data_IF_042391366480
#
_entry.id   IF_042391366480
#
_cell.length_a   1.000
_cell.length_b   1.000
_cell.length_c   1.000
_cell.angle_alpha   90.00
_cell.angle_beta   90.00
_cell.angle_gamma   90.00
#
_symmetry.space_group_name_H-M   'P 1'
#
loop_
_entity.id
_entity.type
_entity.pdbx_description
1 polymer ?
#
# COMPACT_ATOMS: atom_id res chain seq x y z
N UNK A 1 13.66 3.91 -10.24
CA UNK A 1 13.84 4.54 -9.12
C UNK A 1 12.72 4.15 -7.73
N UNK A 2 12.96 3.46 -6.60
CA UNK A 2 11.59 3.52 -5.88
C UNK A 2 12.14 3.82 -4.11
N UNK A 3 11.38 3.80 -3.26
CA UNK A 3 11.95 3.71 -2.09
C UNK A 3 11.34 2.33 -1.17
N UNK A 4 11.96 1.90 0.00
CA UNK A 4 11.88 0.90 0.50
C UNK A 4 11.57 1.26 2.01
N UNK A 5 10.63 0.49 2.43
CA UNK A 5 10.53 0.67 3.76
C UNK A 5 10.20 0.07 4.62
N UNK A 6 11.13 -0.66 5.71
CA UNK A 6 11.16 -1.72 6.28
C UNK A 6 9.90 -1.18 7.83
N UNK A 7 9.29 -1.87 8.19
CA UNK A 7 8.17 -1.46 9.08
C UNK A 7 8.96 -2.40 10.62
N UNK A 8 8.59 -1.86 11.49
CA UNK A 8 7.87 -0.63 11.68
C UNK A 8 8.92 0.67 12.18
N UNK A 9 9.76 1.04 11.74
CA UNK A 9 10.76 1.33 11.85
C UNK A 9 11.64 1.82 10.35
N UNK A 10 11.39 3.32 10.20
CA UNK A 10 11.94 3.79 8.72
C UNK A 10 13.74 4.54 9.59
N UNK A 11 14.00 3.76 8.80
CA UNK A 11 15.60 4.23 8.95
C UNK A 11 15.63 5.65 8.18
N UNK A 12 16.19 6.94 8.91
CA UNK A 12 16.86 7.82 8.07
C UNK A 12 18.21 7.96 8.72
N UNK A 13 19.14 8.35 7.27
CA UNK A 13 19.92 8.95 7.07
C UNK A 13 20.53 10.27 7.38
N UNK A 14 19.40 11.15 7.44
CA UNK A 14 19.60 12.49 7.80
C UNK A 14 19.78 12.84 6.34
N UNK A 15 19.56 12.16 5.19
CA UNK A 15 19.47 13.09 3.63
C UNK A 15 17.80 13.14 3.37
N UNK A 16 18.02 14.24 2.47
CA UNK A 16 16.54 14.09 2.07
C UNK A 16 15.51 12.78 1.56
N UNK A 17 14.43 12.90 2.18
CA UNK A 17 13.14 12.12 2.01
C UNK A 17 13.30 12.30 0.40
N UNK A 18 12.82 11.01 -0.05
CA UNK A 18 12.12 11.68 -1.27
C UNK A 18 10.61 10.76 -1.26
N UNK A 19 10.36 11.14 -2.44
CA UNK A 19 9.26 11.18 -2.51
C UNK A 19 8.25 9.62 -2.70
N UNK A 20 8.98 8.61 -3.09
CA UNK A 20 8.61 7.37 -3.08
C UNK A 20 8.71 6.90 -1.52
N UNK A 21 9.45 7.05 -0.76
CA UNK A 21 9.80 6.81 0.62
C UNK A 21 8.75 7.31 1.16
N UNK A 22 8.07 8.79 1.16
CA UNK A 22 7.39 9.13 1.72
C UNK A 22 5.65 8.18 1.65
N UNK A 23 5.97 8.19 0.23
CA UNK A 23 4.47 7.55 -0.31
C UNK A 23 4.61 5.89 0.58
N UNK A 24 5.75 5.38 0.62
CA UNK A 24 5.52 4.16 1.12
C UNK A 24 5.49 4.23 2.90
N UNK A 25 5.61 4.90 3.27
CA UNK A 25 5.36 4.85 4.44
C UNK A 25 4.05 5.79 4.84
N UNK A 26 3.64 6.06 3.97
CA UNK A 26 2.10 7.09 4.19
C UNK A 26 1.35 5.15 4.40
N UNK A 27 1.73 4.56 3.18
CA UNK A 27 0.66 3.17 3.25
C UNK A 27 1.31 2.07 4.34
N UNK A 28 2.10 2.17 4.55
CA UNK A 28 2.30 1.43 5.95
C UNK A 28 1.47 2.07 7.07
N UNK A 29 1.68 3.18 7.58
CA UNK A 29 0.60 4.31 8.38
C UNK A 29 -0.89 3.53 8.10
N UNK A 30 -1.12 3.70 6.83
CA UNK A 30 -2.70 3.45 6.99
C UNK A 30 -3.19 2.09 6.92
N UNK A 31 -2.28 1.51 6.80
CA UNK A 31 -2.99 0.24 6.96
C UNK A 31 -2.55 -0.14 8.09
N UNK A 32 -2.11 0.24 9.35
CA UNK A 32 -1.86 -0.26 10.41
C UNK A 32 -3.07 0.40 11.03
N UNK A 33 -3.20 1.67 10.48
CA UNK A 33 -4.79 2.53 11.17
C UNK A 33 -5.71 1.65 10.57
N UNK A 34 -5.95 1.12 9.78
CA UNK A 34 -7.29 0.10 8.54
C UNK A 34 -7.31 -0.86 9.87
N UNK A 35 -5.70 -1.75 9.60
CA UNK A 35 -6.39 -3.18 10.02
C UNK A 35 -5.37 -3.46 11.21
N UNK A 36 -4.76 -2.63 11.98
CA UNK A 36 -4.71 -2.16 13.81
C UNK A 36 -2.83 -3.03 13.36
N UNK A 37 -2.40 -3.45 12.78
CA UNK A 37 -0.98 -3.76 11.90
C UNK A 37 -0.90 -3.48 11.07
N UNK A 38 0.28 -3.25 10.55
CA UNK A 38 0.79 -3.06 9.20
C UNK A 38 1.41 -4.15 8.47
N UNK A 39 2.15 -3.75 7.39
CA UNK A 39 2.94 -4.90 6.20
C UNK A 39 4.66 -4.78 7.32
N UNK A 40 4.73 -6.11 7.06
CA UNK A 40 6.53 -5.82 7.90
C UNK A 40 7.62 -5.24 6.76
N UNK A 41 7.22 -4.72 5.43
CA UNK A 41 7.86 -4.45 3.88
C UNK A 41 6.95 -3.67 3.14
N UNK A 42 7.73 -2.57 3.09
CA UNK A 42 6.43 -1.81 1.85
C UNK A 42 7.52 -1.15 0.78
N UNK A 43 7.77 -1.48 -0.42
CA UNK A 43 8.20 -0.62 -1.32
C UNK A 43 7.22 0.06 -2.86
N UNK A 44 8.11 1.56 -2.42
CA UNK A 44 6.65 1.82 -3.54
C UNK A 44 7.91 2.51 -4.83
N UNK A 45 7.58 1.74 -6.22
CA UNK A 45 8.11 2.38 -7.48
C UNK A 45 7.62 3.24 -8.40
N UNK A 46 8.09 3.93 -9.11
CA UNK A 46 7.23 4.44 -10.59
C UNK A 46 7.11 3.14 -11.47
N UNK A 47 6.29 2.84 -12.16
CA UNK A 47 5.91 2.37 -13.25
C UNK A 47 5.42 3.19 -14.81
N UNK A 48 6.57 3.58 -15.09
CA UNK A 48 6.61 4.64 -16.03
C UNK A 48 6.76 6.31 -15.12
N UNK A 49 5.85 6.98 -15.83
CA UNK A 49 5.97 8.51 -15.23
C UNK A 49 4.79 9.03 -14.90
N UNK A 50 3.58 8.00 -14.86
CA UNK A 50 2.40 8.73 -14.24
C UNK A 50 1.97 7.54 -13.71
N UNK A 51 2.41 6.71 -13.08
CA UNK A 51 1.80 5.44 -11.99
C UNK A 51 2.83 5.03 -11.34
N UNK A 52 2.77 5.05 -9.85
CA UNK A 52 3.09 4.59 -8.60
C UNK A 52 2.49 3.41 -8.12
N UNK A 53 3.48 2.24 -8.01
CA UNK A 53 2.92 1.13 -7.16
C UNK A 53 3.32 0.71 -6.15
N UNK A 54 2.84 0.61 -4.69
CA UNK A 54 3.20 0.00 -3.66
C UNK A 54 2.98 -1.35 -3.96
N UNK A 55 4.37 -2.12 -2.83
CA UNK A 55 4.01 -3.36 -2.73
C UNK A 55 4.35 -3.65 -1.36
N UNK A 56 2.92 -4.20 -0.92
CA UNK A 56 3.36 -4.60 1.03
C UNK A 56 3.11 -6.18 1.13
N UNK A 57 4.23 -6.31 2.10
CA UNK A 57 4.37 -7.56 2.01
C UNK A 57 4.20 -8.11 3.61
N UNK A 58 4.24 -9.07 3.89
CA UNK A 58 3.10 -10.08 5.07
C UNK A 58 2.17 -9.13 5.62
N UNK A 59 1.50 -8.56 4.92
CA UNK A 59 0.42 -7.64 5.21
C UNK A 59 -0.82 -8.33 5.80
N UNK A 60 -1.28 -9.69 6.00
CA UNK A 60 -2.36 -10.19 6.10
C UNK A 60 -2.66 -9.99 7.49
N UNK A 61 -3.83 -10.65 8.30
CA UNK A 61 -3.76 -10.26 9.67
C UNK A 61 -3.33 -11.55 10.05
N UNK A 62 -3.65 -12.44 11.31
CA UNK A 62 -3.42 -13.41 11.82
C UNK A 62 -4.82 -14.59 11.33
N UNK A 63 -6.12 -13.64 11.16
CA UNK A 63 -7.47 -14.12 11.11
C UNK A 63 -7.57 -14.46 9.42
N UNK A 64 -6.73 -13.72 8.70
CA UNK A 64 -6.90 -13.39 7.42
C UNK A 64 -5.73 -14.79 7.00
N UNK A 65 -4.85 -15.06 7.61
CA UNK A 65 -4.10 -16.24 7.16
C UNK A 65 -5.01 -17.63 7.44
N UNK A 66 -5.46 -17.66 8.70
CA UNK A 66 -6.36 -18.98 9.09
C UNK A 66 -7.66 -19.32 8.20
N UNK A 67 -7.73 -17.85 7.28
CA UNK A 67 -8.37 -18.20 6.21
C UNK A 67 -8.21 -19.09 4.91
N UNK A 68 -7.29 -18.52 4.72
CA UNK A 68 -6.12 -18.87 3.79
C UNK A 68 -6.10 -20.17 4.15
N UNK A 69 -5.76 -20.62 5.11
CA UNK A 69 -5.62 -22.16 5.41
C UNK A 69 -6.39 -23.00 4.88
N UNK A 70 -8.13 -22.43 5.47
CA UNK A 70 -9.27 -23.15 5.17
C UNK A 70 -9.53 -23.13 3.67
N UNK A 71 -8.77 -22.83 3.00
CA UNK A 71 -8.86 -22.64 1.51
C UNK A 71 -10.18 -21.46 1.47
N UNK A 72 -10.11 -20.33 2.05
CA UNK A 72 -11.35 -19.32 1.96
C UNK A 72 -10.47 -18.16 1.29
N UNK A 73 -9.49 -18.09 0.34
CA UNK A 73 -8.60 -17.35 0.38
C UNK A 73 -9.52 -16.07 -0.64
N UNK A 74 -10.41 -16.20 -1.31
CA UNK A 74 -11.58 -15.53 -2.03
C UNK A 74 -11.90 -14.58 -0.90
N UNK A 75 -12.37 -15.10 0.31
CA UNK A 75 -12.65 -14.16 1.15
C UNK A 75 -11.59 -12.90 1.55
N UNK A 76 -10.53 -13.52 1.18
CA UNK A 76 -9.49 -12.29 1.99
C UNK A 76 -9.74 -11.32 0.95
N UNK A 77 -9.62 -11.40 -0.33
CA UNK A 77 -9.64 -10.86 -1.50
C UNK A 77 -10.79 -10.05 -1.45
N UNK A 78 -11.84 -10.68 -1.54
CA UNK A 78 -13.07 -9.68 -1.14
C UNK A 78 -13.13 -8.88 -0.16
N UNK A 79 -12.65 -9.14 0.95
CA UNK A 79 -12.71 -8.31 2.11
C UNK A 79 -12.25 -6.88 1.88
N UNK A 80 -10.82 -7.73 1.33
CA UNK A 80 -9.75 -6.90 1.35
C UNK A 80 -10.41 -5.14 0.40
N UNK A 81 -11.02 -5.75 -1.18
CA UNK A 81 -11.26 -4.66 -1.85
C UNK A 81 -12.56 -4.27 -1.11
N UNK A 82 -13.12 -4.21 -0.68
CA UNK A 82 -14.51 -4.36 0.26
C UNK A 82 -14.03 -2.44 0.93
N UNK A 83 -13.10 -2.87 1.75
CA UNK A 83 -12.48 -2.09 3.08
C UNK A 83 -11.57 -1.16 1.50
N UNK A 84 -10.92 -1.58 0.95
CA UNK A 84 -10.84 -0.44 0.11
C UNK A 84 -11.35 0.59 -0.79
N UNK A 85 -12.16 -0.11 -0.78
CA UNK A 85 -13.34 1.02 -1.83
C UNK A 85 -13.94 1.89 -0.86
N UNK A 86 -14.14 1.53 0.52
CA UNK A 86 -14.46 2.31 1.39
C UNK A 86 -13.69 3.44 1.78
N UNK A 87 -12.27 3.34 1.82
CA UNK A 87 -11.62 4.09 2.21
C UNK A 87 -11.18 4.93 1.23
N UNK A 88 -11.43 4.83 -0.51
CA UNK A 88 -10.57 5.23 -1.14
C UNK A 88 -10.17 6.59 -1.06
N UNK A 89 -10.98 7.67 -0.59
CA UNK A 89 -10.81 9.01 -0.46
C UNK A 89 -9.94 9.28 0.38
N UNK A 90 -9.32 8.59 1.58
CA UNK A 90 -8.15 8.75 2.52
C UNK A 90 -7.33 8.89 2.24
N UNK A 91 -7.33 7.03 1.35
CA UNK A 91 -5.90 6.67 0.28
C UNK A 91 -5.48 8.24 -0.49
N UNK A 92 -6.11 8.05 -1.33
CA UNK A 92 -6.14 9.29 -2.56
C UNK A 92 -5.52 10.20 -2.32
N UNK A 93 -6.43 11.22 -1.12
CA UNK A 93 -6.17 11.91 -0.69
C UNK A 93 -4.56 12.53 -0.13
N UNK A 94 -4.57 11.40 1.34
CA UNK A 94 -2.70 11.46 1.08
C UNK A 94 -2.17 11.46 0.39
N UNK A 95 -1.87 10.40 -0.38
CA UNK A 95 -1.23 10.36 -1.92
C UNK A 95 -0.78 11.36 -2.56
N UNK A 96 -1.97 12.38 -2.89
CA UNK A 96 -2.22 13.96 -3.43
C UNK A 96 -1.07 14.91 -2.72
N UNK A 97 -1.07 14.60 -1.58
CA UNK A 97 -0.41 16.09 -0.89
C UNK A 97 0.54 14.92 -0.91
N UNK A 98 1.28 14.04 -0.91
CA UNK A 98 2.52 14.09 -1.21
C UNK A 98 3.08 14.21 -2.17
N UNK A 99 2.85 13.67 -3.36
CA UNK A 99 3.10 13.26 -4.61
C UNK A 99 2.85 15.07 -5.55
N UNK A 100 1.87 15.99 -4.94
CA UNK A 100 1.54 17.10 -5.78
C UNK A 100 1.38 16.81 -6.52
N UNK A 101 0.14 15.83 -7.12
CA UNK A 101 -0.20 15.34 -8.13
C UNK A 101 -1.73 15.30 -8.06
N UNK A 102 -2.40 14.84 -8.94
CA UNK A 102 -4.41 14.75 -8.94
C UNK A 102 -4.03 13.19 -9.59
N UNK A 103 -4.59 12.82 -8.51
CA UNK A 103 -4.59 10.83 -8.94
C UNK A 103 -5.93 10.99 -9.48
N UNK A 104 -5.55 9.92 -10.46
CA UNK A 104 -6.97 9.91 -11.39
C UNK A 104 -7.66 8.87 -11.38
N UNK A 105 -6.96 7.57 -11.16
CA UNK A 105 -7.25 5.62 -11.10
C UNK A 105 -6.31 5.53 -10.07
N UNK A 106 -7.35 4.66 -9.24
CA UNK A 106 -6.35 3.61 -7.74
C UNK A 106 -7.03 2.76 -7.99
N UNK A 107 -6.34 1.48 -7.42
CA UNK A 107 -6.92 0.50 -7.46
C UNK A 107 -6.05 -0.98 -6.62
N UNK A 108 -6.59 -1.27 -5.95
CA UNK A 108 -5.41 -2.62 -5.02
C UNK A 108 -5.94 -3.82 -5.08
N UNK A 109 -4.91 -4.66 -5.32
CA UNK A 109 -4.90 -6.55 -5.36
C UNK A 109 -4.59 -6.80 -4.28
N UNK A 110 -4.67 -7.81 -3.85
CA UNK A 110 -4.55 -8.76 -3.17
C UNK A 110 -4.07 -10.26 -3.29
N UNK A 111 -2.88 -10.67 -2.94
CA UNK A 111 -2.55 -12.00 -3.20
C UNK A 111 -2.43 -12.73 -1.95
N UNK A 112 -3.53 -13.57 -1.29
CA UNK A 112 -3.66 -13.84 0.24
C UNK A 112 -2.85 -15.01 0.04
N UNK A 113 -2.62 -16.14 -0.86
CA UNK A 113 -1.39 -17.10 -0.62
C UNK A 113 0.01 -16.78 -0.24
N UNK A 114 -0.04 -15.15 -0.79
CA UNK A 114 1.31 -14.95 -0.95
C UNK A 114 1.56 -13.86 0.39
N UNK A 115 0.43 -12.88 0.59
CA UNK A 115 0.81 -12.10 1.62
C UNK A 115 1.24 -11.29 0.96
N UNK A 116 0.68 -10.88 -0.02
CA UNK A 116 0.98 -9.54 -0.26
C UNK A 116 -0.37 -8.35 -1.04
N UNK A 117 -0.08 -7.69 -0.89
CA UNK A 117 -1.48 -6.60 -1.32
C UNK A 117 -0.63 -5.45 -1.96
N UNK A 118 -0.55 -4.97 -3.37
CA UNK A 118 -0.20 -4.11 -4.03
C UNK A 118 -1.48 -2.71 -3.89
N UNK A 119 -0.66 -1.36 -3.73
CA UNK A 119 -1.67 -0.10 -4.26
C UNK A 119 -1.20 0.74 -4.73
N UNK A 120 -2.12 1.00 -6.23
CA UNK A 120 -1.64 1.30 -7.44
C UNK A 120 -2.24 2.49 -7.74
N UNK A 121 -1.78 4.13 -8.05
CA UNK A 121 -1.92 5.09 -8.46
C UNK A 121 -1.44 5.43 -9.58
N UNK A 122 -2.21 6.37 -10.24
CA UNK A 122 -2.41 6.74 -11.34
C UNK A 122 -2.63 8.04 -11.07
N UNK A 123 -1.48 9.21 -11.27
CA UNK A 123 -2.08 10.62 -11.81
C UNK A 123 -1.75 11.08 -13.15
N UNK A 124 -2.68 12.38 -13.09
CA UNK A 124 -2.81 13.12 -14.24
C UNK A 124 -1.70 13.15 -14.94
N UNK A 125 -1.44 12.95 -16.56
CA UNK A 125 -0.09 13.60 -17.24
C UNK A 125 0.23 15.20 -17.21
N UNK A 126 1.56 15.18 -16.93
CA UNK A 126 2.26 16.27 -16.86
C UNK A 126 2.31 16.93 -17.91
#
# INVERSE_FOLDING_TARGET
>A
MFGVVSSPSLETDGGPRSVLMDVANAMVTLHKQQFGRGPTAARAAYAGDDTIIVTLREALLPAERALVELGEFQRVQENRLFLQEATRKLFTDTIEKIVQREVTAFASACDPRSEVVWEIFEFESR
#
